data_IF_607951003941
#
_entry.id   IF_607951003941
#
_cell.length_a   1.000
_cell.length_b   1.000
_cell.length_c   1.000
_cell.angle_alpha   90.00
_cell.angle_beta   90.00
_cell.angle_gamma   90.00
#
_symmetry.space_group_name_H-M   'P 1'
#
loop_
_entity.id
_entity.type
_entity.pdbx_description
1 polymer ?
#
# COMPACT_ATOMS: atom_id res chain seq x y z
N UNK A 1 -31.58 -16.54 -13.11
CA UNK A 1 -30.38 -16.59 -13.33
C UNK A 1 -29.25 -17.28 -12.69
N UNK A 2 -28.51 -18.05 -13.07
CA UNK A 2 -27.66 -18.81 -12.82
C UNK A 2 -26.71 -19.21 -11.82
N UNK A 3 -26.86 -19.55 -10.59
CA UNK A 3 -25.87 -19.08 -9.31
C UNK A 3 -24.41 -18.68 -9.58
N UNK A 4 -23.67 -20.27 -10.83
CA UNK A 4 -22.42 -19.70 -11.00
C UNK A 4 -21.85 -18.68 -11.53
N UNK A 5 -23.08 -18.19 -12.21
CA UNK A 5 -22.53 -16.90 -13.30
C UNK A 5 -22.87 -15.59 -12.00
N UNK A 6 -23.49 -15.73 -11.17
CA UNK A 6 -23.99 -14.68 -10.31
C UNK A 6 -22.49 -14.78 -9.81
N UNK A 7 -21.56 -16.35 -8.96
CA UNK A 7 -20.69 -15.80 -8.20
C UNK A 7 -19.15 -15.21 -8.96
N UNK A 8 -19.27 -16.10 -10.43
CA UNK A 8 -18.28 -15.21 -10.92
C UNK A 8 -18.37 -13.88 -11.38
N UNK A 9 -19.28 -13.02 -11.80
CA UNK A 9 -19.88 -12.10 -11.73
C UNK A 9 -19.19 -11.51 -10.55
N UNK A 10 -19.72 -11.29 -8.82
CA UNK A 10 -19.17 -11.06 -7.99
C UNK A 10 -17.97 -11.26 -7.39
N UNK A 11 -17.56 -12.26 -7.72
CA UNK A 11 -15.62 -12.42 -7.37
C UNK A 11 -15.15 -11.54 -8.83
N UNK A 12 -15.83 -11.52 -10.37
CA UNK A 12 -15.27 -10.61 -10.50
C UNK A 12 -14.65 -9.06 -10.35
N UNK A 13 -15.98 -8.81 -9.83
CA UNK A 13 -16.28 -7.30 -9.42
C UNK A 13 -15.22 -6.86 -8.37
N UNK A 14 -15.18 -8.03 -7.15
CA UNK A 14 -14.31 -7.67 -6.45
C UNK A 14 -12.48 -7.58 -6.92
N UNK A 15 -12.06 -8.04 -7.60
CA UNK A 15 -10.77 -7.85 -8.38
C UNK A 15 -10.45 -6.83 -9.30
N UNK A 16 -11.77 -6.30 -9.96
CA UNK A 16 -11.68 -5.09 -10.76
C UNK A 16 -11.59 -4.13 -9.58
N UNK A 17 -12.47 -3.74 -8.70
CA UNK A 17 -12.70 -2.80 -7.43
C UNK A 17 -11.17 -3.15 -7.00
N UNK A 18 -10.58 -4.08 -6.20
CA UNK A 18 -8.87 -3.88 -5.51
C UNK A 18 -8.10 -3.44 -6.86
N UNK A 19 -8.26 -3.63 -8.16
CA UNK A 19 -7.44 -3.19 -9.11
C UNK A 19 -7.48 -1.83 -8.97
N UNK A 20 -8.79 -1.25 -9.09
CA UNK A 20 -9.20 0.31 -9.64
C UNK A 20 -8.67 0.87 -8.33
N UNK A 21 -8.77 0.87 -7.11
CA UNK A 21 -8.39 1.14 -5.43
C UNK A 21 -7.06 1.42 -5.82
N UNK A 22 -5.80 0.16 -6.49
CA UNK A 22 -4.69 0.15 -6.75
C UNK A 22 -4.20 1.25 -7.66
N UNK A 23 -4.72 1.35 -8.90
CA UNK A 23 -4.41 2.56 -9.99
C UNK A 23 -4.57 3.38 -9.09
N UNK A 24 -5.64 4.01 -8.17
CA UNK A 24 -6.15 5.41 -8.10
C UNK A 24 -5.13 5.80 -6.76
N UNK A 25 -4.26 4.80 -6.35
CA UNK A 25 -3.68 4.85 -4.99
C UNK A 25 -4.44 5.21 -4.02
N UNK A 26 -5.96 4.93 -3.70
CA UNK A 26 -6.93 4.81 -2.65
C UNK A 26 -6.64 3.58 -1.98
N UNK A 27 -5.91 3.90 -1.11
CA UNK A 27 -5.80 2.48 0.57
C UNK A 27 -6.57 2.87 1.19
N UNK A 28 -6.47 1.75 2.32
CA UNK A 28 -7.65 1.29 3.41
C UNK A 28 -6.44 1.94 4.71
N UNK A 29 -6.58 3.56 5.15
CA UNK A 29 -6.19 3.71 5.99
C UNK A 29 -5.02 4.56 6.16
N UNK A 30 -5.19 5.41 6.98
CA UNK A 30 -4.33 6.71 6.94
C UNK A 30 -2.38 6.13 7.87
N UNK A 31 -2.34 5.37 7.04
CA UNK A 31 -0.83 4.95 6.79
C UNK A 31 0.21 6.25 6.41
N UNK A 32 0.25 7.16 7.84
CA UNK A 32 1.22 8.32 7.70
C UNK A 32 2.45 8.17 6.88
N UNK A 33 2.68 8.73 5.94
CA UNK A 33 3.72 8.92 5.09
C UNK A 33 4.80 9.84 5.70
N UNK A 34 5.54 8.87 6.89
CA UNK A 34 6.64 9.39 7.49
C UNK A 34 7.48 10.02 6.21
N UNK A 35 8.29 11.35 6.87
CA UNK A 35 9.43 11.38 5.80
C UNK A 35 10.11 11.35 7.15
N UNK A 36 11.79 10.55 5.97
CA UNK A 36 12.60 10.20 7.04
C UNK A 36 13.42 11.64 6.71
N UNK A 37 13.76 11.22 8.40
CA UNK A 37 14.47 13.08 9.27
C UNK A 37 15.96 13.09 8.04
N UNK A 38 16.21 14.24 7.94
CA UNK A 38 17.32 14.35 7.03
C UNK A 38 18.69 14.06 7.88
N UNK A 39 18.50 14.19 9.25
CA UNK A 39 19.73 13.56 10.18
C UNK A 39 19.81 11.83 9.81
N UNK A 40 18.99 11.27 9.49
CA UNK A 40 19.00 9.99 9.38
C UNK A 40 19.21 9.63 7.44
N UNK A 41 19.38 10.58 7.00
CA UNK A 41 19.62 10.21 5.67
C UNK A 41 21.33 10.69 5.11
N UNK A 42 21.86 11.65 6.12
CA UNK A 42 23.10 11.96 6.08
C UNK A 42 23.97 10.73 7.40
N UNK A 43 23.65 10.50 8.25
CA UNK A 43 24.59 9.16 8.75
C UNK A 43 24.92 8.22 8.19
N UNK A 44 26.30 8.01 8.35
CA UNK A 44 27.00 6.73 7.70
C UNK A 44 26.48 5.65 8.24
N UNK A 45 25.57 4.76 7.96
CA UNK A 45 24.71 3.85 8.11
C UNK A 45 22.97 4.06 8.91
N UNK A 46 22.60 5.08 9.06
CA UNK A 46 22.03 5.48 9.52
C UNK A 46 20.20 5.13 8.99
N UNK A 47 20.24 4.60 7.42
CA UNK A 47 18.87 3.63 7.05
C UNK A 47 19.27 2.31 7.53
N UNK A 48 20.56 2.12 7.95
CA UNK A 48 20.32 0.43 8.40
C UNK A 48 19.92 0.16 10.60
N UNK A 49 20.11 1.42 11.01
CA UNK A 49 20.08 1.89 12.23
C UNK A 49 18.22 2.07 12.24
N UNK A 50 17.72 2.45 11.44
CA UNK A 50 16.31 3.34 11.61
C UNK A 50 15.36 2.26 11.29
N UNK A 51 14.73 1.63 12.52
CA UNK A 51 13.85 0.36 12.28
C UNK A 51 12.52 1.35 12.01
N UNK A 52 12.03 0.47 10.75
CA UNK A 52 10.30 1.06 10.11
C UNK A 52 9.25 0.42 10.40
N UNK A 53 9.49 -0.75 11.24
CA UNK A 53 8.56 -1.75 11.58
C UNK A 53 7.07 -1.38 11.55
N UNK A 54 6.72 0.02 12.56
CA UNK A 54 5.77 0.52 12.93
C UNK A 54 4.97 1.53 11.37
N UNK A 55 5.77 1.73 10.38
CA UNK A 55 5.05 2.72 9.57
C UNK A 55 5.89 2.56 8.19
N UNK A 56 4.44 1.62 7.66
CA UNK A 56 4.77 1.22 5.93
C UNK A 56 5.42 2.46 4.94
N UNK A 57 6.65 2.43 4.40
CA UNK A 57 7.01 3.45 3.53
C UNK A 57 6.52 3.04 2.45
N UNK A 58 5.07 3.77 1.63
CA UNK A 58 5.05 3.82 -0.02
C UNK A 58 5.41 4.93 -0.77
N UNK A 59 6.39 4.42 -1.48
CA UNK A 59 6.99 5.31 -2.28
C UNK A 59 8.10 4.90 -2.73
N UNK A 60 7.92 4.31 -4.02
CA UNK A 60 9.35 3.47 -4.42
C UNK A 60 10.01 4.76 -5.16
N UNK A 61 11.42 5.01 -5.35
CA UNK A 61 11.62 6.50 -4.59
C UNK A 61 10.96 7.71 -5.15
#
# INVERSE_FOLDING_TARGET
MNAKKVYLAFGGLIVLLYVLTGFNGWEYGDNKREVIPPSVRQSPGGYRSFHFWHSGYHGGK
#
